data_IF_496825633271
#
_entry.id   IF_496825633271
#
_cell.length_a   1.000
_cell.length_b   1.000
_cell.length_c   1.000
_cell.angle_alpha   90.00
_cell.angle_beta   90.00
_cell.angle_gamma   90.00
#
_symmetry.space_group_name_H-M   'P 1'
#
loop_
_entity.id
_entity.type
_entity.pdbx_description
1 polymer ?
#
# COMPACT_ATOMS: atom_id res chain seq x y z
N UNK A 1 -5.77 -19.61 -4.58
CA UNK A 1 -4.98 -18.57 -4.44
C UNK A 1 -5.16 -18.44 -2.81
N UNK A 2 -3.99 -18.34 -2.16
CA UNK A 2 -3.97 -18.60 -0.75
C UNK A 2 -4.74 -17.01 -0.14
N UNK A 3 -5.55 -17.31 0.49
CA UNK A 3 -6.09 -16.20 1.68
C UNK A 3 -5.72 -16.22 2.72
N UNK A 4 -5.40 -14.74 3.12
CA UNK A 4 -5.05 -14.30 4.01
C UNK A 4 -6.05 -13.00 5.22
N UNK A 5 -6.25 -13.14 6.54
CA UNK A 5 -7.10 -12.05 7.17
C UNK A 5 -6.34 -11.55 8.24
N UNK A 6 -6.91 -10.59 8.22
CA UNK A 6 -5.95 -9.48 9.51
C UNK A 6 -6.82 -9.77 10.85
N UNK A 7 -6.37 -10.45 11.57
CA UNK A 7 -6.53 -10.96 13.41
C UNK A 7 -6.78 -9.54 14.03
N UNK A 8 -5.54 -9.06 14.08
CA UNK A 8 -5.14 -7.60 14.77
C UNK A 8 -4.23 -6.99 14.59
N UNK A 9 -4.59 -5.68 14.78
CA UNK A 9 -4.26 -4.27 14.25
C UNK A 9 -4.27 -3.68 15.87
N UNK A 10 -2.91 -2.78 15.53
CA UNK A 10 -1.99 -2.33 17.11
C UNK A 10 -1.57 -1.43 16.49
N UNK A 11 -1.92 0.01 16.63
CA UNK A 11 -1.30 1.61 16.14
C UNK A 11 -0.73 2.25 17.60
N UNK A 12 0.34 2.98 17.79
CA UNK A 12 0.51 3.79 18.48
C UNK A 12 1.46 5.04 18.04
N UNK A 13 1.51 5.93 18.94
CA UNK A 13 1.92 6.85 18.09
C UNK A 13 3.53 7.03 17.39
N UNK A 14 4.28 5.36 17.30
CA UNK A 14 5.48 5.30 16.70
C UNK A 14 5.35 4.10 15.91
N UNK A 15 4.63 3.32 16.32
CA UNK A 15 4.27 1.47 16.04
C UNK A 15 3.15 0.84 14.87
N UNK A 16 3.31 0.27 14.21
CA UNK A 16 1.98 0.13 13.64
C UNK A 16 2.23 -1.29 14.02
N UNK A 17 1.90 -2.27 14.37
CA UNK A 17 2.11 -3.93 14.36
C UNK A 17 0.42 -4.52 13.74
N UNK A 18 0.37 -5.60 12.83
CA UNK A 18 -0.48 -6.45 12.06
C UNK A 18 -0.35 -7.74 12.44
N UNK A 19 -1.15 -8.29 12.91
CA UNK A 19 -1.55 -10.08 13.16
C UNK A 19 -1.84 -10.48 11.79
N UNK A 20 -1.86 -11.48 10.64
CA UNK A 20 -1.71 -11.51 10.00
C UNK A 20 -1.90 -13.66 9.96
N UNK A 21 -3.36 -13.97 9.45
CA UNK A 21 -3.65 -15.48 9.36
C UNK A 21 -3.77 -16.09 8.02
N UNK A 22 -3.35 -16.69 7.38
CA UNK A 22 -3.81 -17.83 6.36
C UNK A 22 -4.87 -18.58 6.66
N UNK A 23 -5.94 -18.42 6.20
CA UNK A 23 -7.18 -18.90 6.20
C UNK A 23 -7.05 -20.34 6.02
N UNK A 24 -6.06 -21.19 5.09
CA UNK A 24 -6.19 -22.73 5.09
C UNK A 24 -5.10 -23.44 5.83
N UNK A 25 -3.60 -22.68 5.94
CA UNK A 25 -3.14 -23.01 6.66
C UNK A 25 -3.13 -22.93 8.36
N UNK A 26 -3.87 -21.87 8.78
CA UNK A 26 -3.49 -21.34 9.67
C UNK A 26 -2.43 -20.95 10.23
N UNK A 27 -1.41 -20.59 9.27
CA UNK A 27 -0.02 -19.85 9.53
C UNK A 27 -0.48 -18.46 10.21
N UNK A 28 0.09 -17.85 11.13
CA UNK A 28 0.35 -16.32 11.79
C UNK A 28 1.76 -15.63 11.52
N UNK A 29 1.68 -14.47 10.78
CA UNK A 29 2.60 -13.70 11.01
C UNK A 29 2.59 -12.23 11.58
N UNK A 30 3.28 -11.82 12.36
CA UNK A 30 3.06 -10.52 13.28
C UNK A 30 4.26 -9.55 12.27
N UNK A 31 3.35 -8.68 11.80
CA UNK A 31 4.27 -7.90 10.84
C UNK A 31 4.30 -6.30 11.88
N UNK A 32 5.63 -5.48 12.05
CA UNK A 32 5.84 -4.63 13.55
C UNK A 32 6.21 -3.89 11.92
N UNK A 33 5.70 -2.24 12.12
CA UNK A 33 6.66 -0.84 11.24
C UNK A 33 6.55 0.39 11.92
N UNK A 34 7.81 1.12 11.95
CA UNK A 34 8.06 1.69 12.83
C UNK A 34 7.27 3.03 11.49
N UNK A 35 6.68 4.13 12.21
CA UNK A 35 6.02 5.44 11.97
C UNK A 35 6.98 5.84 10.40
N UNK A 36 7.76 6.29 11.26
CA UNK A 36 8.91 6.64 10.17
C UNK A 36 9.04 6.21 8.81
N UNK A 37 9.54 4.62 9.30
CA UNK A 37 9.33 3.67 7.88
C UNK A 37 7.78 3.97 6.70
N UNK A 38 6.49 3.89 7.63
CA UNK A 38 5.53 3.72 6.56
C UNK A 38 4.93 4.97 5.93
N UNK A 39 5.66 6.29 6.70
CA UNK A 39 5.54 7.75 6.21
C UNK A 39 6.20 7.82 4.80
N UNK A 40 7.89 6.86 4.67
CA UNK A 40 8.71 6.95 3.56
C UNK A 40 8.05 6.01 2.41
N UNK A 41 7.53 5.18 2.63
CA UNK A 41 6.87 3.64 1.92
C UNK A 41 5.87 4.68 0.61
N UNK A 42 4.86 5.91 2.15
CA UNK A 42 4.08 6.51 1.28
C UNK A 42 4.80 8.15 0.39
N UNK A 43 5.78 8.38 0.76
CA UNK A 43 6.35 9.12 -0.07
C UNK A 43 6.79 8.78 -1.11
N UNK A 44 7.68 7.52 -1.20
CA UNK A 44 8.17 6.84 -2.50
C UNK A 44 6.70 6.41 -2.86
N UNK A 45 5.71 6.36 -3.36
CA UNK A 45 4.57 6.17 -3.78
C UNK A 45 3.95 7.68 -4.52
N UNK A 46 4.55 8.07 -4.48
CA UNK A 46 4.14 9.90 -4.92
C UNK A 46 2.85 10.17 -4.19
N UNK A 47 2.52 9.47 -3.46
CA UNK A 47 1.12 10.90 -2.45
C UNK A 47 1.61 10.32 -0.79
N UNK A 48 2.41 11.28 -0.45
CA UNK A 48 2.86 11.39 1.17
C UNK A 48 1.80 11.61 2.07
N UNK A 49 1.34 10.75 2.93
CA UNK A 49 1.03 11.13 4.43
C UNK A 49 1.26 10.84 5.20
N UNK A 50 1.28 11.96 6.46
CA UNK A 50 1.95 11.55 8.01
C UNK A 50 1.02 9.97 8.16
N UNK A 51 2.23 9.58 9.04
CA UNK A 51 1.64 8.15 9.74
C UNK A 51 0.20 8.53 10.96
N UNK A 52 -0.29 9.22 10.88
CA UNK A 52 -1.53 9.42 11.55
C UNK A 52 -2.57 9.29 11.01
N UNK A 53 -2.45 10.01 9.67
CA UNK A 53 -3.47 10.22 8.54
C UNK A 53 -3.89 8.24 7.76
N UNK A 54 -2.26 8.33 7.87
CA UNK A 54 -2.63 6.38 7.04
C UNK A 54 -2.76 5.42 8.17
N UNK A 55 -2.31 5.78 9.39
CA UNK A 55 -3.56 4.93 10.94
C UNK A 55 -5.39 4.87 10.57
N UNK A 56 -5.76 6.69 10.30
CA UNK A 56 -6.85 6.25 10.43
C UNK A 56 -7.34 6.04 9.40
N UNK A 57 -7.17 6.18 8.08
CA UNK A 57 -7.11 5.46 6.94
C UNK A 57 -7.27 3.99 7.16
N UNK A 58 -6.28 3.08 7.55
CA UNK A 58 -6.20 1.55 7.57
C UNK A 58 -7.56 1.24 8.35
N UNK A 59 -7.60 1.99 9.69
CA UNK A 59 -8.45 1.81 10.72
C UNK A 59 -10.18 1.96 9.91
N UNK A 60 -10.24 3.21 9.10
CA UNK A 60 -11.72 2.79 8.77
C UNK A 60 -11.75 1.68 7.40
N UNK A 61 -10.97 2.24 6.79
CA UNK A 61 -10.89 0.21 5.83
C UNK A 61 -11.04 -0.83 6.80
N UNK A 62 -10.66 -1.12 7.46
CA UNK A 62 -10.85 -2.31 8.58
C UNK A 62 -12.03 -2.84 9.08
N UNK A 63 -12.72 -1.17 9.53
CA UNK A 63 -13.94 -0.86 9.93
C UNK A 63 -15.13 -0.96 8.53
N UNK A 64 -14.56 -1.28 7.14
CA UNK A 64 -15.31 -1.05 6.27
C UNK A 64 -16.55 0.53 6.37
N UNK A 65 -15.76 1.63 6.65
CA UNK A 65 -16.92 2.68 6.94
C UNK A 65 -15.93 3.85 5.83
N UNK A 66 -15.78 3.16 4.68
CA UNK A 66 -14.77 4.13 3.50
C UNK A 66 -15.09 3.54 2.40
N UNK A 67 -15.35 4.25 1.51
CA UNK A 67 -15.65 3.34 0.09
C UNK A 67 -14.83 4.10 -0.76
N UNK A 68 -13.73 4.67 -0.51
CA UNK A 68 -12.79 5.29 -1.33
C UNK A 68 -11.39 4.63 -1.33
N UNK A 69 -11.13 3.89 -0.55
CA UNK A 69 -10.18 3.32 -0.53
C UNK A 69 -10.35 1.42 0.13
N UNK A 70 -9.57 0.22 -0.10
CA UNK A 70 -9.48 -0.76 0.40
C UNK A 70 -8.70 -1.42 0.56
N UNK A 71 -8.35 -2.48 1.48
CA UNK A 71 -7.02 -2.76 2.16
C UNK A 71 -7.00 -4.39 1.18
N UNK A 72 -5.89 -4.81 0.88
CA UNK A 72 -5.66 -6.06 -0.16
C UNK A 72 -4.63 -6.36 0.78
N UNK A 73 -4.24 -7.82 0.56
CA UNK A 73 -2.70 -8.39 1.69
C UNK A 73 -2.54 -9.78 0.03
N UNK A 74 -1.50 -9.35 -0.15
CA UNK A 74 -1.04 -10.17 -1.58
C UNK A 74 0.72 -10.70 -0.92
N UNK A 75 0.39 -11.98 -1.51
CA UNK A 75 1.58 -12.74 -1.74
C UNK A 75 2.35 -12.12 -2.58
N UNK A 76 4.06 -12.76 -2.22
CA UNK A 76 4.82 -12.53 -3.46
C UNK A 76 4.38 -12.87 -4.76
N UNK A 77 3.64 -13.68 -5.21
CA UNK A 77 3.36 -14.23 -6.06
C UNK A 77 2.53 -13.43 -7.14
N UNK A 78 1.54 -12.87 -5.90
CA UNK A 78 0.34 -12.05 -6.34
C UNK A 78 1.08 -10.44 -7.10
N UNK A 79 1.88 -10.22 -5.94
CA UNK A 79 2.53 -8.59 -6.39
C UNK A 79 3.87 -8.87 -8.02
N UNK A 80 4.37 -10.12 -8.18
CA UNK A 80 4.71 -10.14 -9.35
C UNK A 80 4.03 -10.23 -10.53
N UNK A 81 2.55 -10.71 -9.94
CA UNK A 81 2.07 -10.83 -11.50
C UNK A 81 1.31 -9.54 -11.44
N UNK A 82 0.90 -8.70 -10.63
CA UNK A 82 0.53 -7.05 -10.43
C UNK A 82 1.29 -6.52 -11.55
N UNK A 83 3.15 -6.53 -11.28
CA UNK A 83 4.29 -5.98 -11.65
C UNK A 83 4.40 -6.15 -13.43
N UNK A 84 3.74 -7.31 -13.71
CA UNK A 84 3.73 -8.09 -15.04
C UNK A 84 2.60 -7.08 -15.86
N UNK A 85 1.57 -6.69 -14.99
CA UNK A 85 0.33 -6.19 -15.59
C UNK A 85 0.23 -4.70 -15.38
N UNK A 86 1.45 -4.63 -15.23
CA UNK A 86 1.63 -2.45 -15.55
C UNK A 86 2.15 -2.15 -16.98
N UNK A 87 1.71 -1.84 -17.12
CA UNK A 87 2.51 -1.07 -18.59
C UNK A 87 3.35 0.07 -17.65
N UNK A 88 4.86 0.22 -18.44
CA UNK A 88 5.91 1.09 -17.57
C UNK A 88 5.41 2.65 -18.44
N UNK A 89 4.69 2.84 -17.65
CA UNK A 89 4.39 4.49 -17.97
C UNK A 89 5.78 5.02 -18.26
N UNK A 90 6.15 4.96 -18.95
CA UNK A 90 7.68 5.69 -19.69
C UNK A 90 6.79 7.09 -20.14
N UNK A 91 7.68 8.03 -19.12
CA UNK A 91 7.42 9.35 -19.61
C UNK A 91 7.63 9.71 -20.84
N UNK A 92 6.15 10.35 -21.32
CA UNK A 92 6.39 10.58 -22.91
C UNK A 92 6.72 11.91 -22.20
N UNK A 93 7.82 12.72 -22.10
CA UNK A 93 8.47 13.99 -22.43
C UNK A 93 7.52 14.58 -24.31
N UNK A 94 6.77 15.19 -23.51
CA UNK A 94 5.83 16.18 -24.75
C UNK A 94 7.20 17.55 -24.80
N UNK A 95 7.92 17.15 -25.77
CA UNK A 95 8.71 17.51 -26.66
C UNK A 95 7.83 18.62 -27.57
N UNK A 96 7.28 20.08 -27.40
CA UNK A 96 6.81 20.55 -27.83
C UNK A 96 7.20 20.93 -29.38
N UNK A 97 6.83 21.12 -30.35
CA UNK A 97 7.19 21.37 -31.53
C UNK A 97 7.98 22.69 -31.49
N UNK A 98 9.44 22.73 -31.75
CA UNK A 98 9.67 23.73 -32.17
C UNK A 98 8.86 24.86 -33.35
N UNK A 99 8.25 25.76 -33.04
CA UNK A 99 8.13 26.93 -34.07
C UNK A 99 8.84 27.37 -35.00
N UNK A 100 9.08 26.75 -35.92
CA UNK A 100 10.14 28.00 -36.75
C UNK A 100 9.35 29.21 -37.50
N UNK A 101 9.23 29.93 -36.94
CA UNK A 101 9.48 31.26 -36.92
C UNK A 101 10.78 31.67 -38.34
N UNK A 102 10.45 31.57 -39.92
CA UNK A 102 11.12 32.56 -40.18
C UNK A 102 10.38 32.29 -42.08
#
# INVERSE_FOLDING_TARGET
MISYQIININANGETLMIDVESKQSWDSCIANFQALYIEEISSKTGNYKKYPTLIKMLQSAIRNQTETFYIDILTFQDLEKIKIKRPKQNQQQTLLPKNKFI
#
